data_IF_378796291818
#
_entry.id   IF_378796291818
#
_cell.length_a   1.000
_cell.length_b   1.000
_cell.length_c   1.000
_cell.angle_alpha   90.00
_cell.angle_beta   90.00
_cell.angle_gamma   90.00
#
_symmetry.space_group_name_H-M   'P 1'
#
loop_
_entity.id
_entity.type
_entity.pdbx_description
1 polymer ?
#
# COMPACT_ATOMS: atom_id res chain seq x y z
N UNK A 1 1.52 3.38 -11.81
CA UNK A 1 0.42 3.67 -11.35
C UNK A 1 0.38 4.94 -11.09
N UNK A 2 -0.94 5.72 -11.66
CA UNK A 2 -1.57 7.36 -10.81
C UNK A 2 -2.03 7.23 -9.58
N UNK A 3 -1.39 7.66 -8.62
CA UNK A 3 -2.05 7.59 -7.20
C UNK A 3 -2.62 8.90 -6.89
N UNK A 4 -2.50 10.14 -7.79
CA UNK A 4 -3.30 11.55 -7.85
C UNK A 4 -4.26 11.28 -8.07
N UNK A 5 -5.41 11.84 -6.88
CA UNK A 5 -6.89 12.45 -7.15
C UNK A 5 -6.55 13.66 -8.68
N UNK A 6 -7.07 13.57 -9.90
CA UNK A 6 -6.68 14.38 -11.08
C UNK A 6 -7.81 15.19 -10.66
N UNK A 7 -9.25 15.37 -9.87
CA UNK A 7 -10.19 15.96 -9.95
C UNK A 7 -9.77 17.50 -8.65
N UNK A 8 -8.83 17.01 -8.20
CA UNK A 8 -8.39 18.04 -7.09
C UNK A 8 -7.32 18.30 -7.17
N UNK A 9 -6.56 19.77 -7.26
CA UNK A 9 -5.78 20.49 -7.14
C UNK A 9 -4.86 21.34 -6.40
N UNK A 10 -5.77 20.90 -4.93
CA UNK A 10 -5.25 20.92 -3.61
C UNK A 10 -3.63 20.77 -3.37
N UNK A 11 -2.91 21.05 -2.89
CA UNK A 11 -1.67 21.13 -2.77
C UNK A 11 -0.60 20.77 -3.89
N UNK A 12 -1.15 20.72 -5.31
CA UNK A 12 -0.67 21.00 -6.29
C UNK A 12 0.02 22.31 -6.29
N UNK A 13 1.36 22.20 -6.79
CA UNK A 13 2.43 23.03 -7.06
C UNK A 13 3.00 23.32 -9.00
N UNK A 14 3.31 23.92 -8.91
CA UNK A 14 4.05 24.37 -10.33
C UNK A 14 4.82 23.03 -10.88
N UNK A 15 4.70 22.76 -12.08
CA UNK A 15 5.65 21.74 -12.31
C UNK A 15 7.11 21.65 -12.01
N UNK A 16 7.86 20.51 -11.44
CA UNK A 16 8.86 20.56 -10.52
C UNK A 16 10.64 20.62 -11.80
N UNK A 17 11.12 21.28 -11.34
CA UNK A 17 12.58 21.44 -12.42
C UNK A 17 14.03 20.61 -11.51
N UNK A 18 14.81 20.86 -12.42
CA UNK A 18 15.74 20.14 -11.97
C UNK A 18 16.18 21.06 -10.86
N UNK A 19 16.02 22.56 -10.83
CA UNK A 19 16.95 23.54 -10.23
C UNK A 19 15.90 23.24 -8.67
N UNK A 20 14.73 23.08 -8.57
CA UNK A 20 14.08 22.66 -7.65
C UNK A 20 14.14 22.06 -6.89
N UNK A 21 14.55 20.47 -7.61
CA UNK A 21 15.31 19.08 -6.76
C UNK A 21 16.53 19.34 -6.19
N UNK A 22 17.10 20.10 -6.69
CA UNK A 22 18.63 20.50 -6.74
C UNK A 22 18.48 21.36 -4.99
N UNK A 23 17.85 22.52 -5.54
CA UNK A 23 18.02 23.36 -4.12
C UNK A 23 16.91 22.34 -2.71
N UNK A 24 16.22 21.53 -3.13
CA UNK A 24 15.84 21.27 -1.88
C UNK A 24 16.87 19.39 -1.72
N UNK A 25 17.37 19.18 -2.31
CA UNK A 25 18.28 18.30 -2.27
C UNK A 25 20.00 18.85 -0.95
N UNK A 26 20.45 20.38 -1.62
CA UNK A 26 21.24 20.92 -1.36
C UNK A 26 20.52 21.50 0.64
N UNK A 27 19.16 21.90 0.15
CA UNK A 27 19.15 22.33 1.43
C UNK A 27 18.83 21.31 2.91
N UNK A 28 18.55 20.17 2.45
CA UNK A 28 18.30 18.93 3.06
C UNK A 28 19.51 18.30 3.88
N UNK A 29 20.60 18.29 2.92
CA UNK A 29 22.04 17.73 2.29
C UNK A 29 21.78 16.37 2.16
N UNK A 30 21.20 15.57 1.58
CA UNK A 30 20.16 14.28 1.43
C UNK A 30 19.99 14.24 -0.48
N UNK A 31 20.06 12.91 -0.64
CA UNK A 31 19.49 12.53 -1.67
C UNK A 31 18.03 12.13 -1.52
N UNK A 32 17.26 12.84 -2.80
CA UNK A 32 15.88 12.54 -2.47
C UNK A 32 15.62 10.77 -3.02
N UNK A 33 14.49 9.81 -2.53
CA UNK A 33 14.32 9.24 -3.57
C UNK A 33 14.00 9.30 -5.22
N UNK A 34 14.41 8.39 -5.94
CA UNK A 34 14.16 8.76 -7.29
C UNK A 34 12.48 8.90 -7.76
N UNK A 35 12.54 7.80 -6.84
CA UNK A 35 10.42 7.35 -7.23
C UNK A 35 9.88 8.44 -6.44
N UNK A 36 10.27 9.38 -5.62
CA UNK A 36 9.57 10.55 -4.96
C UNK A 36 9.90 11.60 -6.16
N UNK A 37 10.80 11.70 -6.92
CA UNK A 37 10.85 12.55 -7.63
C UNK A 37 10.42 12.37 -9.18
N UNK A 38 10.31 10.73 -9.41
CA UNK A 38 9.19 10.54 -10.63
C UNK A 38 8.36 10.72 -10.85
N UNK A 39 7.52 10.31 -9.43
CA UNK A 39 6.04 11.37 -8.82
C UNK A 39 5.87 12.51 -9.39
N UNK A 40 7.15 13.42 -8.67
CA UNK A 40 6.75 14.78 -8.85
C UNK A 40 7.01 15.13 -10.44
N UNK A 41 7.67 14.44 -10.71
CA UNK A 41 7.59 14.73 -12.12
C UNK A 41 6.13 14.76 -13.25
N UNK A 42 5.73 13.69 -12.68
CA UNK A 42 3.85 13.64 -13.20
C UNK A 42 3.44 14.49 -12.69
N UNK A 43 2.91 14.50 -11.39
CA UNK A 43 2.06 15.84 -10.78
C UNK A 43 3.09 16.68 -9.53
N UNK A 44 3.58 17.61 -9.41
CA UNK A 44 4.36 18.28 -8.42
C UNK A 44 3.80 18.24 -6.63
N UNK A 45 3.38 17.48 -6.72
CA UNK A 45 2.36 17.62 -5.04
C UNK A 45 0.71 17.26 -5.61
N UNK A 46 0.00 17.28 -4.48
CA UNK A 46 -1.22 16.72 -4.80
C UNK A 46 -2.34 15.89 -3.68
N UNK A 47 -3.29 16.09 -3.77
CA UNK A 47 -4.03 15.18 -3.31
C UNK A 47 -4.12 14.02 -4.12
N UNK A 48 -4.00 12.43 -3.21
CA UNK A 48 -4.23 10.90 -3.26
C UNK A 48 -5.49 10.70 -3.77
N UNK A 49 -5.31 9.78 -4.64
CA UNK A 49 -6.83 9.30 -5.03
C UNK A 49 -6.39 7.69 -3.82
N UNK A 50 -5.15 7.33 -3.96
CA UNK A 50 -4.61 5.79 -3.19
C UNK A 50 -4.21 6.52 -1.95
N UNK A 51 -5.20 6.87 -1.24
CA UNK A 51 -4.95 7.59 -0.09
C UNK A 51 -4.77 6.98 1.11
N UNK A 52 -4.47 5.59 1.81
CA UNK A 52 -4.15 4.96 2.55
C UNK A 52 -3.24 3.68 2.38
N UNK A 53 -2.76 3.81 3.72
CA UNK A 53 -1.50 2.73 3.89
C UNK A 53 -1.66 1.89 4.94
N UNK A 54 -1.63 0.62 4.81
CA UNK A 54 -1.68 -0.19 5.64
C UNK A 54 -1.06 -0.39 7.05
N UNK A 55 -1.43 -0.24 8.30
CA UNK A 55 -1.00 -0.07 9.09
C UNK A 55 -1.52 -0.78 10.28
N UNK A 56 -0.70 -1.30 11.54
CA UNK A 56 -0.92 -1.98 12.60
C UNK A 56 -0.12 -1.84 13.99
N UNK A 57 -0.68 -0.41 14.44
CA UNK A 57 -0.26 -0.40 16.07
C UNK A 57 -0.78 -1.58 16.76
N UNK A 58 0.18 -2.48 17.53
CA UNK A 58 0.69 -3.55 18.62
C UNK A 58 -0.73 -2.66 19.47
N UNK A 59 -2.33 -3.23 19.63
CA UNK A 59 -3.28 -3.35 20.66
C UNK A 59 -3.89 -2.44 20.22
N UNK A 60 -4.41 -1.38 19.14
CA UNK A 60 -5.50 -0.70 18.92
C UNK A 60 -6.54 -1.75 18.16
N UNK A 61 -7.37 -2.01 18.01
CA UNK A 61 -8.57 -3.09 17.07
C UNK A 61 -9.01 -1.82 16.78
N UNK A 62 -9.25 -1.27 16.41
CA UNK A 62 -9.46 0.04 15.60
C UNK A 62 -8.56 0.92 14.03
N UNK A 63 -9.12 0.67 13.17
CA UNK A 63 -7.87 0.95 11.91
C UNK A 63 -6.54 0.63 11.67
N UNK A 64 -6.79 -0.90 10.64
CA UNK A 64 -5.63 -1.48 10.09
C UNK A 64 -4.82 -0.17 9.22
N UNK A 65 -4.87 0.97 9.03
CA UNK A 65 -4.27 1.96 8.28
C UNK A 65 -4.26 3.20 8.55
N UNK A 66 -3.46 4.01 7.93
CA UNK A 66 -3.05 5.73 8.22
C UNK A 66 -3.94 5.95 6.38
N UNK A 67 -4.20 7.70 7.18
CA UNK A 67 -4.77 8.19 6.06
C UNK A 67 -4.04 8.90 5.53
N UNK A 68 -3.41 8.99 4.28
CA UNK A 68 -2.77 10.32 3.91
C UNK A 68 -3.63 10.73 2.83
N UNK A 69 -3.90 12.20 3.08
CA UNK A 69 -4.95 12.87 1.90
C UNK A 69 -3.74 12.99 0.96
N UNK A 70 -2.49 13.45 0.39
CA UNK A 70 -1.92 14.12 -0.07
C UNK A 70 -0.49 13.91 -0.20
N UNK A 71 0.75 14.43 -0.92
CA UNK A 71 1.94 14.26 -0.86
C UNK A 71 2.32 15.89 -1.23
N UNK A 72 3.06 16.19 -0.49
CA UNK A 72 3.89 17.52 -0.54
C UNK A 72 4.88 17.53 -1.96
N UNK A 73 4.74 18.30 -2.60
CA UNK A 73 5.98 18.71 -3.85
C UNK A 73 7.10 19.82 -3.18
N UNK A 74 8.14 20.11 -4.29
CA UNK A 74 8.90 21.08 -4.23
C UNK A 74 8.99 21.86 -4.96
N UNK A 75 8.72 23.39 -4.25
CA UNK A 75 9.27 24.64 -4.53
C UNK A 75 9.99 25.65 -3.62
N UNK A 76 10.52 26.25 -3.83
CA UNK A 76 11.27 27.39 -3.21
C UNK A 76 10.00 27.61 -1.83
N UNK A 77 10.21 27.80 -0.71
CA UNK A 77 9.57 27.86 0.43
C UNK A 77 7.71 27.25 0.47
N UNK A 78 7.73 26.19 -0.45
CA UNK A 78 6.26 25.51 -0.68
C UNK A 78 6.72 23.81 -0.52
N UNK A 79 5.55 23.25 -0.06
CA UNK A 79 5.88 21.85 0.03
C UNK A 79 6.93 21.27 0.75
N UNK A 80 7.73 20.57 0.43
CA UNK A 80 8.70 19.84 1.53
C UNK A 80 9.79 20.23 2.27
N UNK A 81 9.67 22.23 1.49
CA UNK A 81 10.85 23.26 1.95
C UNK A 81 10.16 23.68 3.19
N UNK A 82 9.15 23.52 3.37
CA UNK A 82 8.59 23.80 4.68
C UNK A 82 8.63 23.35 6.18
N UNK A 83 9.57 21.84 5.61
CA UNK A 83 9.60 20.72 6.62
C UNK A 83 10.01 22.07 8.03
N UNK A 84 11.46 22.47 7.93
CA UNK A 84 12.10 23.34 8.92
C UNK A 84 10.86 23.82 10.09
N UNK A 85 9.78 25.00 9.27
CA UNK A 85 8.63 25.12 9.74
C UNK A 85 7.74 24.52 10.91
N UNK A 86 7.23 23.21 10.00
CA UNK A 86 6.27 22.50 10.48
C UNK A 86 7.23 21.86 11.78
N UNK A 87 8.45 21.60 12.03
CA UNK A 87 9.09 20.39 12.81
C UNK A 87 8.97 21.65 14.43
N UNK A 88 9.57 22.96 13.90
CA UNK A 88 9.45 24.02 14.55
C UNK A 88 8.04 24.24 15.08
N UNK A 89 6.88 23.97 14.51
CA UNK A 89 5.48 24.65 14.68
C UNK A 89 4.83 23.80 16.09
N UNK A 90 5.50 23.04 15.37
CA UNK A 90 4.84 20.88 15.90
C UNK A 90 5.56 20.80 17.37
N UNK A 91 6.38 21.14 17.49
CA UNK A 91 7.89 20.90 18.35
C UNK A 91 8.36 19.46 17.81
N UNK A 92 8.23 19.01 16.78
CA UNK A 92 9.07 17.60 16.57
C UNK A 92 10.15 17.46 16.13
N UNK A 93 11.02 17.15 17.78
CA UNK A 93 12.65 17.01 18.32
C UNK A 93 12.79 15.89 16.74
N UNK A 94 12.83 16.04 15.78
CA UNK A 94 14.09 15.08 14.76
C UNK A 94 14.92 15.93 14.15
N UNK A 95 15.80 14.92 14.04
CA UNK A 95 16.69 15.51 13.03
C UNK A 95 16.80 14.98 11.56
N UNK A 96 17.34 14.91 10.14
CA UNK A 96 17.35 14.75 9.81
C UNK A 96 16.16 14.02 8.59
N UNK A 97 14.78 14.72 8.92
CA UNK A 97 13.46 14.15 8.48
C UNK A 97 12.96 15.19 7.45
N UNK A 98 12.09 15.00 6.54
CA UNK A 98 11.55 15.44 5.62
C UNK A 98 10.19 15.05 5.58
N UNK A 99 9.49 15.92 5.98
CA UNK A 99 7.77 16.18 5.89
C UNK A 99 7.42 15.48 4.79
N UNK A 100 6.36 14.64 4.60
CA UNK A 100 5.54 14.41 2.72
C UNK A 100 3.88 15.14 3.32
N UNK A 101 3.55 14.23 4.14
CA UNK A 101 2.11 14.41 4.27
C UNK A 101 1.77 15.05 6.13
N UNK A 102 0.77 15.23 6.38
CA UNK A 102 0.14 15.60 8.01
C UNK A 102 -0.66 16.35 7.97
N UNK A 103 -1.06 16.81 9.24
CA UNK A 103 -2.14 17.48 10.00
C UNK A 103 -1.78 18.55 11.35
N UNK A 104 -0.34 18.41 11.51
CA UNK A 104 -0.10 18.67 13.03
C UNK A 104 0.31 17.78 13.82
N UNK A 105 -0.69 17.04 14.14
CA UNK A 105 -0.68 15.84 15.18
C UNK A 105 0.24 14.71 14.72
N UNK A 106 -0.41 14.47 13.19
CA UNK A 106 0.74 12.93 12.35
C UNK A 106 1.10 13.34 11.25
N UNK A 107 2.09 12.97 11.31
CA UNK A 107 3.19 13.38 9.60
C UNK A 107 3.53 11.76 9.25
N UNK A 108 3.41 12.13 8.06
CA UNK A 108 4.16 10.63 7.25
C UNK A 108 5.62 11.69 6.56
N UNK A 109 6.64 10.42 6.73
CA UNK A 109 7.86 11.72 6.64
C UNK A 109 9.37 10.34 6.36
N UNK A 110 10.06 10.88 5.64
CA UNK A 110 10.86 10.65 5.10
C UNK A 110 11.95 10.53 6.11
N UNK A 111 12.52 9.46 6.67
CA UNK A 111 13.81 9.64 7.74
C UNK A 111 15.33 9.23 7.26
N UNK A 112 16.07 10.08 7.49
CA UNK A 112 17.44 9.92 6.94
C UNK A 112 18.39 9.48 8.48
N UNK A 113 18.19 9.61 9.49
CA UNK A 113 18.85 9.80 10.45
C UNK A 113 19.68 8.63 10.83
N UNK A 114 19.71 7.03 10.11
CA UNK A 114 20.21 6.31 10.45
C UNK A 114 20.90 5.37 8.93
N UNK A 115 20.49 6.30 8.02
CA UNK A 115 20.78 5.83 6.65
C UNK A 115 20.93 7.12 5.46
N UNK A 116 21.54 7.11 3.92
CA UNK A 116 21.51 8.02 3.46
C UNK A 116 20.53 7.90 2.45
N UNK A 117 19.58 6.73 2.35
CA UNK A 117 18.49 6.06 1.69
C UNK A 117 17.31 6.21 2.65
N UNK A 118 16.16 6.76 2.71
CA UNK A 118 15.73 7.06 3.85
C UNK A 118 14.82 5.97 4.29
N UNK A 119 14.53 5.82 5.20
CA UNK A 119 13.33 5.10 5.89
C UNK A 119 12.01 5.73 5.65
N UNK A 120 10.83 5.27 5.56
CA UNK A 120 9.23 5.81 5.77
C UNK A 120 8.85 6.09 7.38
N UNK A 121 8.74 6.61 7.72
CA UNK A 121 8.07 6.49 8.83
C UNK A 121 6.98 7.99 9.27
N UNK A 122 5.79 7.03 10.45
CA UNK A 122 4.90 8.09 10.83
C UNK A 122 5.69 8.41 12.21
N UNK A 123 5.23 10.16 12.33
CA UNK A 123 5.40 10.66 13.65
C UNK A 123 4.20 10.74 14.06
N UNK A 124 3.60 10.29 15.01
CA UNK A 124 2.55 10.96 15.96
C UNK A 124 3.62 11.85 17.07
N UNK A 125 3.04 13.33 16.96
CA UNK A 125 3.53 14.39 17.59
C UNK A 125 2.98 14.57 19.12
N UNK A 126 1.35 14.25 19.26
CA UNK A 126 0.83 14.03 20.46
C UNK A 126 1.71 13.43 21.58
N UNK A 127 2.05 12.09 21.07
CA UNK A 127 2.51 10.84 21.81
C UNK A 127 4.80 10.36 21.92
N UNK A 128 4.98 12.15 21.37
CA UNK A 128 6.44 12.07 20.73
C UNK A 128 6.77 10.65 20.03
N UNK A 129 6.17 10.21 19.22
CA UNK A 129 6.84 8.35 19.04
C UNK A 129 6.63 8.66 17.23
N UNK A 130 7.76 7.41 17.27
CA UNK A 130 7.96 7.85 15.48
C UNK A 130 8.46 6.04 14.91
N UNK A 131 7.36 5.80 14.38
CA UNK A 131 7.31 4.30 13.71
C UNK A 131 7.43 4.20 12.06
N UNK A 132 8.61 3.60 12.25
CA UNK A 132 9.05 2.94 10.97
C UNK A 132 7.78 1.80 10.15
N UNK A 133 7.40 2.70 8.93
CA UNK A 133 6.48 1.94 8.15
C UNK A 133 6.93 1.02 7.19
N UNK A 134 8.02 2.02 6.35
CA UNK A 134 9.04 1.04 5.21
C UNK A 134 10.03 1.25 5.09
N UNK A 135 11.06 0.62 4.63
CA UNK A 135 12.08 0.61 4.50
C UNK A 135 12.71 1.58 3.37
N UNK A 136 12.01 1.91 2.26
CA UNK A 136 11.56 2.79 1.40
C UNK A 136 10.41 3.17 0.42
N UNK A 137 10.85 4.52 0.08
CA UNK A 137 9.62 5.15 -0.71
C UNK A 137 8.88 4.41 -1.69
N UNK A 138 10.19 3.31 -2.22
CA UNK A 138 9.61 2.75 -3.38
C UNK A 138 8.16 1.22 -2.62
N UNK A 139 8.48 0.94 -1.52
CA UNK A 139 7.87 -0.09 -0.85
C UNK A 139 6.76 0.77 -0.62
N UNK A 140 6.78 1.58 0.31
CA UNK A 140 5.44 2.45 0.47
C UNK A 140 4.47 2.60 -0.18
N UNK A 141 5.08 3.41 -1.79
CA UNK A 141 4.58 3.54 -2.85
C UNK A 141 3.55 2.47 -3.48
N UNK A 142 4.08 1.37 -3.37
CA UNK A 142 3.46 -0.23 -3.96
C UNK A 142 2.22 -0.68 -2.78
N UNK A 143 2.21 0.04 -1.58
CA UNK A 143 1.37 -1.09 -0.60
C UNK A 143 -0.10 0.59 -0.63
N UNK A 144 -0.06 1.08 -0.99
CA UNK A 144 -0.59 2.66 -0.96
C UNK A 144 -2.24 2.14 -1.76
N UNK A 145 -3.21 2.31 -1.11
CA UNK A 145 -4.84 1.42 -1.92
C UNK A 145 -5.92 2.85 -1.51
N UNK A 146 -6.91 2.67 -2.24
CA UNK A 146 -8.16 3.40 -2.05
C UNK A 146 -9.05 3.19 -0.56
N UNK A 147 -8.83 4.16 0.22
CA UNK A 147 -9.84 3.89 1.18
C UNK A 147 -10.88 4.66 1.63
N UNK A 148 -12.22 4.27 1.81
CA UNK A 148 -13.55 5.09 1.72
C UNK A 148 -14.58 4.91 0.35
N UNK A 149 -13.88 4.06 -0.66
CA UNK A 149 -14.98 4.06 -1.98
C UNK A 149 -16.26 2.75 -1.15
N UNK A 150 -16.73 3.20 -0.17
CA UNK A 150 -18.19 2.82 -0.22
C UNK A 150 -18.80 3.00 -1.10
N UNK A 151 -19.01 2.50 -2.48
CA UNK A 151 -19.99 2.52 -3.41
C UNK A 151 -21.43 2.02 -2.85
N UNK A 152 -21.70 3.74 -3.19
CA UNK A 152 -23.66 4.14 -2.85
C UNK A 152 -23.29 3.98 -4.26
N UNK A 153 -23.85 3.07 -4.68
CA UNK A 153 -24.47 2.80 -6.31
C UNK A 153 -25.48 4.02 -6.81
N UNK A 154 -24.79 4.46 -7.59
CA UNK A 154 -25.38 5.20 -9.12
C UNK A 154 -23.97 5.02 -10.19
N UNK A 155 -23.50 3.64 -10.89
CA UNK A 155 -22.88 3.82 -11.79
C UNK A 155 -23.70 4.21 -13.21
N UNK A 156 -23.13 5.33 -13.68
CA UNK A 156 -23.49 5.61 -14.89
C UNK A 156 -22.25 5.07 -15.19
N UNK A 157 -21.74 3.95 -16.24
CA UNK A 157 -20.29 2.87 -16.78
C UNK A 157 -20.03 4.24 -17.15
N UNK A 158 -18.66 4.92 -16.72
CA UNK A 158 -17.65 5.35 -17.59
C UNK A 158 -16.71 3.87 -17.12
N UNK A 159 -16.55 2.85 -18.24
CA UNK A 159 -15.91 1.79 -18.36
C UNK A 159 -14.54 1.83 -18.60
N UNK A 160 -13.83 1.86 -17.91
CA UNK A 160 -12.64 1.67 -17.59
C UNK A 160 -12.08 0.70 -16.10
N UNK A 161 -12.97 0.06 -15.58
CA UNK A 161 -12.14 -0.92 -15.06
C UNK A 161 -12.48 -2.22 -16.25
N UNK A 162 -10.96 -2.80 -16.08
CA UNK A 162 -10.25 -4.03 -16.41
C UNK A 162 -11.03 -5.24 -16.67
N UNK A 163 -12.72 -5.69 -17.15
CA UNK A 163 -13.16 -6.67 -16.43
C UNK A 163 -12.95 -7.63 -17.38
N UNK A 164 -11.71 -8.66 -17.08
CA UNK A 164 -11.21 -9.64 -17.22
C UNK A 164 -12.40 -10.62 -17.83
N UNK A 165 -12.50 -11.34 -18.79
CA UNK A 165 -13.05 -12.66 -19.12
C UNK A 165 -12.18 -13.97 -17.93
N UNK A 166 -13.30 -14.94 -17.99
CA UNK A 166 -12.84 -16.21 -17.20
C UNK A 166 -11.93 -16.59 -18.31
N UNK A 167 -11.60 -16.26 -19.50
CA UNK A 167 -11.11 -17.00 -20.83
C UNK A 167 -9.58 -16.30 -20.43
N UNK A 168 -9.55 -14.76 -20.62
CA UNK A 168 -8.35 -14.38 -19.73
C UNK A 168 -7.86 -14.31 -18.67
N UNK A 169 -8.61 -14.41 -18.00
CA UNK A 169 -7.35 -15.07 -16.56
C UNK A 169 -6.85 -16.26 -16.49
N UNK A 170 -7.83 -17.60 -17.35
CA UNK A 170 -7.03 -18.69 -17.78
C UNK A 170 -5.47 -18.46 -18.11
N UNK A 171 -6.02 -17.57 -19.49
CA UNK A 171 -4.68 -17.33 -20.16
C UNK A 171 -3.51 -16.52 -18.89
N UNK A 172 -3.73 -15.71 -18.62
CA UNK A 172 -2.88 -15.14 -17.89
C UNK A 172 -2.01 -16.01 -16.62
N UNK A 173 -2.99 -16.44 -16.23
CA UNK A 173 -2.73 -17.25 -15.13
C UNK A 173 -1.46 -18.50 -15.19
N UNK A 174 -1.40 -19.33 -16.41
CA UNK A 174 -0.82 -19.69 -16.97
C UNK A 174 0.06 -19.70 -18.36
N UNK A 175 0.28 -18.56 -18.10
CA UNK A 175 1.61 -17.84 -18.50
C UNK A 175 3.19 -17.84 -18.57
N UNK A 176 3.26 -18.31 -17.82
CA UNK A 176 4.76 -18.47 -17.32
C UNK A 176 5.38 -17.27 -17.45
N UNK A 177 4.88 -15.80 -16.85
CA UNK A 177 5.21 -14.66 -16.79
C UNK A 177 4.81 -14.40 -15.61
N UNK A 178 5.63 -13.60 -14.88
CA UNK A 178 5.57 -13.10 -13.57
C UNK A 178 4.37 -12.21 -13.42
N UNK A 179 4.22 -11.11 -14.24
CA UNK A 179 3.49 -10.09 -14.49
C UNK A 179 1.88 -10.79 -14.53
N UNK A 180 1.73 -11.42 -15.83
CA UNK A 180 0.67 -11.74 -16.01
C UNK A 180 -0.02 -12.92 -14.96
N UNK A 181 0.86 -13.96 -14.50
CA UNK A 181 0.55 -15.01 -13.75
C UNK A 181 -0.37 -13.69 -12.58
N UNK A 182 0.36 -12.61 -11.94
CA UNK A 182 0.14 -12.15 -10.64
C UNK A 182 -1.62 -11.10 -10.94
N UNK A 183 -1.61 -11.18 -12.53
CA UNK A 183 -2.76 -10.17 -13.13
C UNK A 183 -3.81 -11.19 -13.37
N UNK A 184 -3.42 -12.47 -13.36
CA UNK A 184 -4.22 -13.82 -13.27
C UNK A 184 -4.94 -14.25 -12.13
N UNK A 185 -4.15 -14.01 -11.11
CA UNK A 185 -4.43 -14.41 -9.76
C UNK A 185 -5.62 -13.40 -9.31
N UNK A 186 -5.46 -12.14 -9.94
CA UNK A 186 -6.11 -10.46 -8.92
C UNK A 186 -7.70 -10.77 -9.98
N UNK A 187 -7.39 -10.73 -11.35
CA UNK A 187 -8.39 -11.32 -12.21
C UNK A 187 -9.53 -12.56 -11.88
N UNK A 188 -8.90 -13.47 -11.09
CA UNK A 188 -9.66 -14.42 -10.42
C UNK A 188 -10.40 -14.29 -9.41
N UNK A 189 -9.80 -13.49 -8.61
CA UNK A 189 -10.23 -13.03 -7.02
C UNK A 189 -11.31 -11.98 -7.73
N UNK A 190 -11.43 -11.19 -8.68
CA UNK A 190 -12.17 -10.13 -9.37
C UNK A 190 -13.87 -11.07 -9.88
N UNK A 191 -13.54 -12.07 -10.23
CA UNK A 191 -14.43 -13.33 -10.56
C UNK A 191 -15.27 -13.92 -10.21
N UNK A 192 -14.70 -14.44 -8.25
CA UNK A 192 -14.83 -15.20 -7.94
C UNK A 192 -16.77 -15.28 -6.91
N UNK A 193 -17.30 -14.55 -6.90
CA UNK A 193 -18.78 -14.38 -7.12
C UNK A 193 -19.21 -15.71 -7.82
N UNK A 194 -19.10 -16.12 -8.98
CA UNK A 194 -19.40 -17.23 -9.37
C UNK A 194 -18.72 -18.74 -8.32
N UNK A 195 -19.68 -19.39 -7.67
CA UNK A 195 -19.28 -19.93 -7.39
C UNK A 195 -18.41 -21.50 -7.70
N UNK A 196 -18.44 -21.75 -9.26
CA UNK A 196 -17.15 -22.40 -10.43
C UNK A 196 -16.31 -21.72 -10.20
N UNK A 197 -16.31 -20.52 -10.34
CA UNK A 197 -15.18 -19.74 -10.87
C UNK A 197 -14.37 -19.81 -9.30
N UNK A 198 -14.68 -19.60 -7.98
CA UNK A 198 -14.44 -19.47 -6.47
C UNK A 198 -13.37 -20.81 -7.24
N UNK A 199 -14.33 -21.94 -6.69
CA UNK A 199 -13.21 -23.11 -6.82
C UNK A 199 -12.13 -23.43 -7.58
N UNK A 200 -12.34 -22.58 -8.80
CA UNK A 200 -11.54 -23.08 -9.56
C UNK A 200 -10.06 -21.84 -9.00
N UNK A 201 -10.27 -20.63 -8.84
CA UNK A 201 -9.73 -20.06 -7.90
C UNK A 201 -8.83 -20.69 -7.08
N UNK A 202 -9.68 -21.19 -5.96
CA UNK A 202 -8.94 -22.04 -4.83
C UNK A 202 -7.97 -22.96 -5.23
N UNK A 203 -8.10 -23.57 -6.29
CA UNK A 203 -7.37 -24.55 -6.83
C UNK A 203 -6.06 -23.82 -7.06
N UNK A 204 -6.39 -22.33 -8.27
CA UNK A 204 -5.02 -21.57 -8.41
C UNK A 204 -4.23 -21.27 -7.38
N UNK A 205 -4.88 -20.42 -6.42
CA UNK A 205 -4.20 -20.04 -5.12
C UNK A 205 -3.26 -21.46 -4.25
N UNK A 206 -3.94 -22.59 -4.48
CA UNK A 206 -3.19 -23.59 -3.87
C UNK A 206 -1.99 -23.87 -4.50
N UNK A 207 -1.71 -23.68 -6.07
CA UNK A 207 -0.91 -23.61 -7.10
C UNK A 207 0.10 -22.83 -6.95
N UNK A 208 -0.16 -21.65 -6.38
CA UNK A 208 0.86 -20.72 -6.52
C UNK A 208 1.26 -20.67 -5.33
N UNK A 209 0.71 -20.55 -4.13
CA UNK A 209 1.21 -20.80 -2.87
C UNK A 209 2.15 -21.74 -2.45
N UNK A 210 3.01 -22.63 -3.75
CA UNK A 210 3.57 -23.36 -3.48
C UNK A 210 5.13 -23.22 -4.63
N UNK A 211 4.46 -21.39 -5.36
CA UNK A 211 5.42 -21.40 -6.31
C UNK A 211 6.73 -21.19 -5.94
N UNK A 212 7.78 -21.35 -6.85
CA UNK A 212 9.28 -20.74 -6.24
C UNK A 212 9.55 -19.20 -5.86
N UNK A 213 9.01 -18.48 -7.09
CA UNK A 213 8.85 -17.13 -7.22
C UNK A 213 8.43 -16.23 -5.60
N UNK A 214 9.23 -16.19 -5.00
CA UNK A 214 8.54 -15.09 -3.59
C UNK A 214 7.45 -14.46 -3.60
N UNK A 215 7.59 -13.29 -4.42
CA UNK A 215 6.22 -12.12 -5.00
C UNK A 215 5.24 -12.66 -5.11
N UNK A 216 5.03 -13.82 -5.86
CA UNK A 216 3.86 -14.91 -6.28
C UNK A 216 3.25 -15.36 -4.55
N UNK A 217 3.75 -16.18 -4.23
CA UNK A 217 3.45 -16.49 -3.46
C UNK A 217 3.13 -16.06 -2.30
N UNK A 218 3.75 -14.45 -1.74
CA UNK A 218 3.06 -13.44 -1.27
C UNK A 218 1.60 -12.90 -1.86
N UNK A 219 1.80 -12.47 -3.46
CA UNK A 219 0.29 -11.76 -3.40
C UNK A 219 -0.69 -13.18 -3.33
N UNK A 220 -0.41 -14.70 -3.92
CA UNK A 220 -1.17 -15.71 -3.89
C UNK A 220 -1.65 -15.91 -2.16
N UNK A 221 -0.79 -15.38 -1.40
CA UNK A 221 -1.06 -15.41 -0.10
C UNK A 221 -1.88 -14.53 0.94
N UNK A 222 -1.92 -13.04 0.39
CA UNK A 222 -3.12 -11.94 0.14
C UNK A 222 -4.39 -12.37 -0.45
N UNK A 223 -4.15 -12.82 -1.92
CA UNK A 223 -5.60 -13.60 -2.60
C UNK A 223 -5.96 -14.36 -1.55
N UNK A 224 -5.25 -15.03 -0.94
CA UNK A 224 -6.21 -16.30 -0.21
C UNK A 224 -6.62 -15.99 1.18
N UNK A 225 -5.66 -15.13 1.89
CA UNK A 225 -6.69 -14.13 3.16
C UNK A 225 -7.59 -13.48 2.89
N UNK A 226 -7.74 -12.52 1.71
CA UNK A 226 -9.49 -11.91 1.00
C UNK A 226 -10.56 -12.82 0.74
N UNK A 227 -10.10 -13.94 0.36
CA UNK A 227 -11.08 -15.11 -0.17
C UNK A 227 -11.73 -15.45 1.23
N UNK A 228 -10.72 -16.08 2.31
CA UNK A 228 -11.43 -16.26 3.85
C UNK A 228 -12.18 -15.53 4.10
N UNK A 229 -11.79 -14.12 4.16
CA UNK A 229 -12.15 -13.07 5.08
C UNK A 229 -13.79 -12.69 4.27
N UNK A 230 -13.91 -12.75 2.96
CA UNK A 230 -15.13 -12.64 2.62
C UNK A 230 -16.37 -13.50 2.93
N UNK A 231 -17.66 -13.46 2.24
CA UNK A 231 -18.58 -13.86 2.75
C UNK A 231 -18.74 -15.33 2.56
N UNK A 232 -17.80 -15.64 1.44
CA UNK A 232 -17.68 -16.64 0.16
C UNK A 232 -17.37 -17.94 1.41
N UNK A 233 -18.46 -19.19 0.75
CA UNK A 233 -18.55 -20.72 1.49
C UNK A 233 -16.93 -21.38 1.54
N UNK A 234 -15.96 -21.12 2.27
CA UNK A 234 -14.64 -21.78 2.23
C UNK A 234 -14.15 -23.12 2.67
N UNK A 235 -13.77 -24.37 2.02
CA UNK A 235 -13.93 -25.44 2.72
C UNK A 235 -12.85 -25.45 3.91
N UNK A 236 -12.86 -25.91 4.96
CA UNK A 236 -11.78 -26.00 5.88
C UNK A 236 -10.39 -26.85 5.57
N UNK A 237 -10.58 -27.37 4.32
CA UNK A 237 -9.48 -28.33 4.03
C UNK A 237 -8.22 -26.65 3.30
N UNK A 238 -9.11 -26.30 2.57
CA UNK A 238 -8.45 -25.07 2.14
C UNK A 238 -7.43 -24.29 2.85
N UNK A 239 -8.30 -23.68 4.56
CA UNK A 239 -8.09 -22.98 5.08
C UNK A 239 -7.37 -23.38 5.83
N UNK A 240 -7.02 -24.67 6.30
CA UNK A 240 -6.12 -25.61 6.74
C UNK A 240 -4.43 -25.47 6.29
N UNK A 241 -4.86 -25.85 4.60
CA UNK A 241 -3.42 -25.39 3.74
C UNK A 241 -2.94 -24.32 3.96
N UNK A 242 -4.11 -23.58 3.88
CA UNK A 242 -3.00 -21.94 3.84
C UNK A 242 -2.85 -21.94 5.28
N UNK A 243 -3.27 -21.70 6.15
CA UNK A 243 -2.72 -22.06 7.61
C UNK A 243 -1.74 -22.58 7.16
N UNK A 244 -1.19 -23.65 6.92
CA UNK A 244 0.25 -24.16 7.01
C UNK A 244 1.38 -23.84 6.05
N UNK A 245 0.64 -22.99 4.96
CA UNK A 245 1.75 -22.51 4.19
C UNK A 245 2.26 -21.35 4.88
N UNK A 246 1.44 -20.79 5.59
CA UNK A 246 1.78 -19.24 6.53
C UNK A 246 2.49 -19.57 6.99
N UNK A 247 2.74 -21.09 8.65
CA UNK A 247 3.22 -21.54 9.25
C UNK A 247 4.86 -22.09 9.01
N UNK A 248 4.69 -22.20 7.45
CA UNK A 248 5.94 -22.64 7.25
C UNK A 248 6.97 -22.14 6.12
N UNK A 249 6.04 -21.02 6.04
CA UNK A 249 7.18 -19.72 5.56
C UNK A 249 7.55 -18.42 5.78
N UNK A 250 8.41 -18.67 6.62
CA UNK A 250 8.86 -17.99 7.83
C UNK A 250 9.41 -16.71 7.05
N UNK A 251 9.85 -16.73 5.69
CA UNK A 251 10.66 -16.06 4.94
C UNK A 251 9.85 -15.22 4.04
N UNK A 252 8.47 -15.10 4.32
CA UNK A 252 7.64 -13.90 4.04
C UNK A 252 7.17 -13.37 4.92
N UNK A 253 7.51 -12.18 5.17
CA UNK A 253 7.30 -11.25 6.19
C UNK A 253 5.63 -10.84 6.67
N UNK A 254 4.66 -10.94 5.72
CA UNK A 254 3.31 -10.86 5.50
C UNK A 254 2.22 -12.17 6.15
N UNK A 255 2.87 -13.36 6.16
CA UNK A 255 2.71 -14.69 6.58
C UNK A 255 2.06 -14.36 8.25
N UNK A 256 3.38 -14.30 9.25
CA UNK A 256 2.59 -14.59 10.30
C UNK A 256 1.41 -13.19 10.42
N UNK A 257 1.61 -12.40 10.13
CA UNK A 257 0.31 -11.32 10.26
C UNK A 257 -0.93 -11.82 9.94
N UNK A 258 -1.07 -12.58 8.33
CA UNK A 258 -2.04 -13.07 7.87
C UNK A 258 -2.49 -14.29 8.89
N UNK A 259 -1.92 -15.17 9.12
CA UNK A 259 -1.52 -16.23 10.08
C UNK A 259 -3.09 -15.56 11.21
N UNK A 260 -2.08 -14.73 12.43
CA UNK A 260 -2.67 -14.31 12.97
C UNK A 260 -3.98 -13.81 13.21
N UNK A 261 -4.55 -13.05 11.55
CA UNK A 261 -5.85 -12.26 11.68
C UNK A 261 -6.54 -13.34 11.13
N UNK A 262 -6.18 -14.59 10.13
CA UNK A 262 -6.89 -15.67 9.54
C UNK A 262 -7.70 -16.28 11.09
N UNK A 263 -6.77 -16.62 12.03
CA UNK A 263 -7.26 -17.77 13.58
C UNK A 263 -8.19 -16.71 14.40
N UNK A 264 -7.46 -14.92 14.56
CA UNK A 264 -9.15 -14.59 14.82
C UNK A 264 -10.40 -14.21 14.23
N UNK A 265 -10.25 -13.86 12.80
CA UNK A 265 -11.69 -14.24 12.09
C UNK A 265 -12.47 -15.34 12.10
N UNK A 266 -11.84 -16.38 12.37
CA UNK A 266 -12.33 -17.60 12.01
C UNK A 266 -12.88 -18.44 14.17
N UNK A 267 -12.42 -17.40 15.06
CA UNK A 267 -12.31 -17.87 16.43
C UNK A 267 -14.10 -16.84 16.78
N UNK A 268 -14.32 -15.39 15.99
CA UNK A 268 -15.13 -15.14 15.74
C UNK A 268 -16.93 -15.62 15.11
N UNK A 269 -16.72 -16.41 14.18
CA UNK A 269 -17.43 -16.89 13.49
C UNK A 269 -18.13 -18.27 14.45
N UNK A 270 -17.42 -18.53 15.50
CA UNK A 270 -17.48 -19.76 16.30
C UNK A 270 -18.48 -19.19 17.41
N UNK A 271 -18.77 -18.07 17.90
CA UNK A 271 -19.36 -17.70 18.59
C UNK A 271 -20.44 -16.68 18.79
#
# INVERSE_FOLDING_TARGET
MNIWNDDNSTYTLSSITSEDIKLAEEHFKVKLPDEYIDLLKIKNGGTLRYNALPFSLNGREEDDFILIEYIHGIKKDEGIMQTDYYLKEWEINKERVILLSGDGHEWLALDYSTSEEPKVVYILTDEDEVIELYETFSKMLKALYIEGEEVEGNFEEDDDTITYTIEEARRLINSNNKIEELTGIEAFNNLSDDQEILAENLDNIRHFLKHSDKDIVEFAGESAWSLVYSDYEIDEEFIKFVSSVYKGRTDIPIFPILLARMNNHLKLDKQ
#
